data_IF_701954065393
#
_entry.id   IF_701954065393
#
_cell.length_a   1.000
_cell.length_b   1.000
_cell.length_c   1.000
_cell.angle_alpha   90.00
_cell.angle_beta   90.00
_cell.angle_gamma   90.00
#
_symmetry.space_group_name_H-M   'P 1'
#
loop_
_entity.id
_entity.type
_entity.pdbx_description
1 polymer ?
#
# COMPACT_ATOMS: atom_id res chain seq x y z
N UNK A 1 22.59 15.15 -10.01
CA UNK A 1 23.09 14.52 -8.48
C UNK A 1 21.85 13.58 -8.74
N UNK A 2 21.92 12.59 -8.34
CA UNK A 2 21.19 11.38 -8.11
C UNK A 2 20.21 11.65 -7.20
N UNK A 3 18.57 12.11 -7.10
CA UNK A 3 18.05 12.81 -5.61
C UNK A 3 17.24 10.86 -5.54
N UNK A 4 17.02 10.64 -4.55
CA UNK A 4 16.89 9.49 -3.36
C UNK A 4 15.78 10.13 -2.45
N UNK A 5 14.50 9.45 -2.21
CA UNK A 5 13.41 10.06 -1.45
C UNK A 5 13.65 9.42 0.13
N UNK A 6 13.62 10.10 1.08
CA UNK A 6 13.83 9.37 2.38
C UNK A 6 12.82 9.00 2.57
N UNK A 7 12.99 7.45 4.03
CA UNK A 7 11.31 7.23 4.62
C UNK A 7 10.58 7.72 4.75
N UNK A 8 10.97 8.81 5.24
CA UNK A 8 9.70 10.04 6.09
C UNK A 8 8.87 10.64 5.20
N UNK A 9 9.24 10.43 3.69
CA UNK A 9 8.84 11.58 2.57
C UNK A 9 8.04 10.34 1.49
N UNK A 10 8.14 9.07 1.94
CA UNK A 10 7.11 8.18 1.39
C UNK A 10 5.80 8.78 1.32
N UNK A 11 4.62 8.96 2.30
CA UNK A 11 3.85 9.07 2.88
C UNK A 11 3.46 10.29 3.18
N UNK A 12 2.89 11.17 2.46
CA UNK A 12 2.21 12.63 2.66
C UNK A 12 1.28 13.11 2.97
N UNK A 13 0.45 12.27 2.93
CA UNK A 13 -1.02 12.22 3.45
C UNK A 13 -1.69 12.16 4.95
N UNK A 14 -2.57 12.60 5.59
CA UNK A 14 -2.65 12.24 6.51
C UNK A 14 -3.69 11.09 6.66
N UNK A 15 -3.85 10.31 7.81
CA UNK A 15 -4.31 9.29 8.04
C UNK A 15 -6.00 9.16 7.57
N UNK A 16 -6.77 10.52 7.24
CA UNK A 16 -7.70 10.43 6.85
C UNK A 16 -8.48 10.39 5.30
N UNK A 17 -7.19 10.58 5.19
CA UNK A 17 -6.77 10.19 2.99
C UNK A 17 -6.86 8.69 2.96
N UNK A 18 -6.57 8.04 3.94
CA UNK A 18 -6.87 6.63 3.45
C UNK A 18 -8.47 5.83 3.50
N UNK A 19 -9.42 6.72 3.89
CA UNK A 19 -10.76 6.25 3.21
C UNK A 19 -10.79 6.47 2.19
N UNK A 20 -10.13 7.03 1.07
CA UNK A 20 -10.64 7.46 -0.32
C UNK A 20 -9.32 6.74 -0.86
N UNK A 21 -9.16 5.25 -0.34
CA UNK A 21 -8.43 4.35 -0.66
C UNK A 21 -9.35 2.44 -1.24
N UNK A 22 -8.79 1.73 -1.49
CA UNK A 22 -9.57 0.37 -2.18
C UNK A 22 -8.93 -0.65 -1.55
N UNK A 23 -9.38 -1.29 -0.78
CA UNK A 23 -9.14 -2.69 -1.07
C UNK A 23 -8.97 -3.33 -2.07
N UNK A 24 -7.98 -4.22 -2.13
CA UNK A 24 -7.73 -5.56 -3.07
C UNK A 24 -6.93 -6.38 -2.27
N UNK A 25 -7.39 -7.69 -2.37
CA UNK A 25 -7.28 -9.07 -2.33
C UNK A 25 -6.18 -9.38 -3.56
N UNK A 26 -5.09 -10.14 -3.08
CA UNK A 26 -3.95 -10.81 -3.82
C UNK A 26 -3.47 -12.23 -3.36
N UNK A 27 -3.20 -13.19 -3.97
CA UNK A 27 -2.72 -14.44 -3.77
C UNK A 27 -1.10 -14.61 -3.97
N UNK A 28 -0.27 -15.06 -3.31
CA UNK A 28 1.16 -15.29 -3.45
C UNK A 28 2.07 -14.43 -3.56
N UNK A 29 1.70 -13.36 -3.04
CA UNK A 29 2.60 -12.42 -2.16
C UNK A 29 3.48 -12.77 -1.40
N UNK A 30 4.64 -13.48 -1.31
CA UNK A 30 4.93 -14.64 -0.22
C UNK A 30 6.71 -13.94 0.10
N UNK A 31 7.04 -13.01 -0.65
CA UNK A 31 8.37 -12.05 -0.04
C UNK A 31 8.09 -10.98 0.86
N UNK A 32 7.79 -10.94 2.11
CA UNK A 32 7.69 -10.25 3.01
C UNK A 32 8.88 -9.15 3.35
N UNK A 33 10.05 -10.09 2.99
CA UNK A 33 11.39 -9.16 3.17
C UNK A 33 11.60 -7.47 2.50
N UNK A 34 10.47 -7.54 1.48
CA UNK A 34 10.24 -6.07 0.69
C UNK A 34 9.37 -5.23 1.35
N UNK A 35 8.85 -5.66 2.79
CA UNK A 35 7.87 -5.03 3.28
C UNK A 35 8.95 -3.99 4.22
N UNK A 36 7.97 -2.98 4.62
CA UNK A 36 8.70 -1.83 5.35
C UNK A 36 7.53 -1.66 6.68
N UNK A 37 8.35 -1.86 8.12
CA UNK A 37 7.48 -1.47 9.36
C UNK A 37 7.10 0.12 8.95
N UNK A 38 5.50 0.33 9.29
CA UNK A 38 5.01 1.78 8.92
C UNK A 38 5.64 2.68 9.81
N UNK A 39 6.28 2.40 11.20
CA UNK A 39 7.40 3.06 12.16
C UNK A 39 8.37 3.55 11.42
N UNK A 40 9.19 2.97 10.57
CA UNK A 40 10.40 3.71 9.84
C UNK A 40 9.80 4.78 8.88
N UNK A 41 8.52 4.98 8.44
CA UNK A 41 8.39 5.54 7.43
C UNK A 41 7.74 7.33 8.18
N UNK A 42 6.79 6.71 9.05
CA UNK A 42 5.93 7.60 9.65
C UNK A 42 6.53 7.89 11.53
N UNK A 43 6.40 9.11 12.10
CA UNK A 43 6.89 9.48 13.49
C UNK A 43 5.89 9.01 14.68
N UNK A 44 4.43 9.14 13.62
CA UNK A 44 3.42 7.80 14.28
C UNK A 44 2.65 7.53 13.42
N UNK A 45 2.52 5.82 13.11
CA UNK A 45 2.23 4.97 12.19
C UNK A 45 1.07 4.58 13.18
N UNK A 46 0.48 4.80 14.15
CA UNK A 46 -0.57 4.12 15.22
C UNK A 46 -2.20 4.36 14.49
N UNK A 47 -2.31 6.00 14.41
CA UNK A 47 -3.48 6.51 14.10
C UNK A 47 -3.97 5.61 11.97
N UNK A 48 -2.47 5.51 11.47
CA UNK A 48 -2.88 4.94 10.13
C UNK A 48 -3.00 3.26 9.91
N UNK A 49 -2.57 2.43 10.75
CA UNK A 49 -2.14 1.51 11.05
C UNK A 49 -3.85 0.96 11.91
N UNK A 50 -4.65 1.97 12.70
CA UNK A 50 -5.65 1.31 13.01
C UNK A 50 -6.42 1.83 11.69
N UNK A 51 -6.86 2.69 10.85
CA UNK A 51 -7.30 3.00 9.88
C UNK A 51 -7.64 1.45 8.68
N UNK A 52 -6.44 1.38 8.36
CA UNK A 52 -5.66 0.18 7.87
C UNK A 52 -6.57 -1.06 8.17
N UNK A 53 -6.53 -1.28 9.37
CA UNK A 53 -7.08 -2.51 10.25
C UNK A 53 -8.48 -2.63 10.20
N UNK A 54 -8.49 -1.42 10.26
CA UNK A 54 -10.68 -1.19 10.39
C UNK A 54 -10.87 -1.49 8.80
N UNK A 55 -10.19 -1.26 8.08
CA UNK A 55 -10.91 -1.37 6.20
C UNK A 55 -10.37 -2.74 6.04
N UNK A 56 -9.51 -3.08 6.40
CA UNK A 56 -8.91 -4.96 5.94
C UNK A 56 -10.24 -5.54 6.55
N UNK A 57 -10.48 -5.22 8.05
CA UNK A 57 -11.58 -6.02 8.62
C UNK A 57 -12.68 -6.12 7.93
N UNK A 58 -13.54 -4.56 7.58
CA UNK A 58 -14.50 -4.34 7.24
C UNK A 58 -14.63 -5.47 5.45
N UNK A 59 -13.77 -5.37 4.84
CA UNK A 59 -13.31 -6.38 3.53
C UNK A 59 -13.04 -7.59 4.12
N UNK A 60 -13.08 -8.27 5.31
CA UNK A 60 -13.07 -9.88 5.05
C UNK A 60 -11.88 -10.58 5.72
N UNK A 61 -11.01 -9.64 6.19
CA UNK A 61 -9.44 -9.73 6.68
C UNK A 61 -9.66 -10.47 8.31
N UNK A 62 -9.29 -11.66 8.51
CA UNK A 62 -9.36 -12.09 9.98
C UNK A 62 -8.77 -11.57 10.74
N UNK A 63 -7.77 -10.42 10.97
CA UNK A 63 -7.04 -9.65 11.52
C UNK A 63 -5.38 -9.71 12.27
N UNK A 64 -5.27 -11.06 11.29
CA UNK A 64 -3.68 -11.75 11.62
C UNK A 64 -2.84 -11.19 10.28
N UNK A 65 -1.41 -11.26 11.16
CA UNK A 65 -0.42 -10.94 10.37
C UNK A 65 0.02 -9.51 10.10
N UNK A 66 1.13 -8.90 9.85
CA UNK A 66 1.86 -7.91 10.31
C UNK A 66 1.25 -6.65 9.42
N UNK A 67 1.16 -5.63 9.49
CA UNK A 67 0.64 -4.48 8.25
C UNK A 67 2.11 -4.00 8.24
N UNK A 68 2.50 -3.64 7.27
CA UNK A 68 3.82 -3.24 6.39
C UNK A 68 3.22 -2.35 5.21
N UNK A 69 4.26 -1.80 5.16
CA UNK A 69 4.18 -1.02 3.61
C UNK A 69 5.00 -1.75 1.88
N UNK A 70 4.46 -1.21 1.17
CA UNK A 70 5.01 -2.00 -0.32
C UNK A 70 5.33 -0.95 -1.04
N UNK A 71 6.21 -0.88 -1.64
CA UNK A 71 6.37 -0.17 -2.59
C UNK A 71 6.58 -0.59 -3.72
N UNK A 72 5.72 0.43 -4.71
CA UNK A 72 5.26 -0.12 -6.06
C UNK A 72 6.15 1.22 -7.11
N UNK A 73 7.14 0.42 -7.77
CA UNK A 73 7.55 1.38 -9.35
C UNK A 73 6.63 2.51 -10.07
N UNK A 74 7.26 3.33 -10.59
CA UNK A 74 6.06 4.27 -11.55
C UNK A 74 6.21 3.07 -12.58
N UNK A 75 7.22 2.27 -13.04
CA UNK A 75 7.02 1.40 -14.64
C UNK A 75 6.02 0.29 -14.04
N UNK A 76 5.41 -0.16 -12.65
CA UNK A 76 4.56 -1.04 -12.52
C UNK A 76 3.39 -0.59 -12.68
N UNK A 77 2.87 0.75 -12.42
CA UNK A 77 1.73 1.54 -13.12
C UNK A 77 1.25 1.71 -14.80
N UNK A 78 0.04 1.54 -14.56
CA UNK A 78 -0.72 2.14 -15.57
C UNK A 78 0.04 3.54 -16.42
N UNK A 79 0.45 2.72 -17.89
CA UNK A 79 1.15 4.18 -18.60
C UNK A 79 0.11 4.91 -19.30
N UNK A 80 -0.79 5.62 -18.68
CA UNK A 80 -1.27 6.82 -19.46
C UNK A 80 -0.92 8.36 -18.59
N UNK A 81 -1.92 9.32 -18.62
CA UNK A 81 -1.65 10.49 -18.73
C UNK A 81 -1.41 10.54 -17.04
N UNK A 82 -1.71 9.81 -15.93
CA UNK A 82 -1.39 9.51 -14.83
C UNK A 82 0.14 9.13 -14.21
N UNK A 83 0.34 8.64 -15.14
CA UNK A 83 2.05 8.15 -15.17
C UNK A 83 3.13 9.45 -14.51
N UNK A 84 2.96 11.15 -14.77
CA UNK A 84 3.65 12.20 -14.41
C UNK A 84 2.96 12.31 -13.27
N UNK A 85 1.54 11.78 -12.70
CA UNK A 85 1.22 12.04 -11.11
C UNK A 85 2.06 11.13 -10.49
N UNK A 86 2.58 9.64 -10.53
CA UNK A 86 2.89 8.70 -10.15
C UNK A 86 4.71 8.61 -9.95
N UNK A 87 5.31 9.70 -10.50
CA UNK A 87 6.27 9.71 -11.00
C UNK A 87 8.03 9.40 -9.97
N UNK A 88 7.26 9.26 -8.75
CA UNK A 88 7.74 8.72 -7.58
C UNK A 88 7.20 7.25 -7.48
N UNK A 89 6.33 6.32 -7.92
CA UNK A 89 5.81 5.42 -7.41
C UNK A 89 5.00 5.47 -6.52
N UNK A 90 4.28 4.74 -6.12
CA UNK A 90 3.73 4.61 -4.74
C UNK A 90 3.51 3.53 -3.46
N UNK A 91 3.22 4.05 -2.53
CA UNK A 91 3.41 3.27 -1.19
C UNK A 91 2.09 2.83 -0.77
N UNK A 92 2.00 1.34 -0.72
CA UNK A 92 0.72 1.02 -0.58
C UNK A 92 0.90 -0.04 0.76
N UNK A 93 -0.39 -0.09 1.91
CA UNK A 93 -0.52 -0.78 2.59
C UNK A 93 -0.81 -2.06 2.41
N UNK A 94 0.23 -3.03 3.09
CA UNK A 94 -0.27 -4.84 2.98
C UNK A 94 -0.35 -5.41 4.09
N UNK A 95 -1.18 -6.37 4.03
CA UNK A 95 -0.32 -7.90 5.07
C UNK A 95 -0.79 -8.84 4.66
N UNK A 96 -0.23 -9.62 4.97
CA UNK A 96 -0.69 -10.93 4.54
C UNK A 96 -0.95 -11.90 5.84
N UNK A 97 -2.77 -12.30 5.74
CA UNK A 97 -3.06 -13.48 6.44
C UNK A 97 -2.32 -14.95 6.48
N UNK A 98 -2.44 -15.28 7.59
CA UNK A 98 -1.43 -16.39 7.81
C UNK A 98 -2.29 -18.05 8.05
N UNK A 99 -3.55 -17.72 7.93
CA UNK A 99 -4.27 -19.08 8.09
C UNK A 99 -4.63 -19.87 6.42
N UNK A 100 -4.32 -18.70 5.30
CA UNK A 100 -4.93 -19.06 3.91
C UNK A 100 -3.49 -18.26 3.11
N UNK A 101 -3.78 -17.70 3.41
CA UNK A 101 -1.91 -17.07 2.55
C UNK A 101 -2.64 -15.66 2.01
N UNK A 102 -3.53 -15.00 2.13
CA UNK A 102 -4.68 -14.28 1.37
C UNK A 102 -3.52 -13.08 1.52
N UNK A 103 -3.39 -11.97 0.57
CA UNK A 103 -2.84 -10.89 0.77
C UNK A 103 -3.63 -9.42 1.12
N UNK A 104 -3.80 -8.84 1.80
CA UNK A 104 -4.73 -7.45 1.88
C UNK A 104 -3.95 -6.47 1.51
N UNK A 105 -4.62 -5.44 -0.03
CA UNK A 105 -3.52 -4.51 -0.12
C UNK A 105 -4.46 -2.77 -0.07
N UNK A 106 -4.33 -2.06 0.51
CA UNK A 106 -5.09 -0.61 0.27
C UNK A 106 -4.21 0.44 -0.55
N UNK A 107 -4.70 0.72 -1.65
CA UNK A 107 -4.34 1.28 -2.45
C UNK A 107 -5.08 2.56 -2.69
N UNK A 108 -4.07 4.01 -3.57
CA UNK A 108 -5.26 4.83 -3.82
C UNK A 108 -6.41 3.81 -5.21
N UNK A 109 -7.90 4.75 -5.01
CA UNK A 109 -8.69 3.88 -5.87
C UNK A 109 -8.69 3.89 -7.21
N UNK A 110 -8.27 5.26 -7.60
CA UNK A 110 -7.57 5.40 -9.59
C UNK A 110 -6.90 4.63 -10.19
N UNK A 111 -5.53 4.06 -8.83
CA UNK A 111 -4.55 3.24 -9.32
C UNK A 111 -5.48 1.64 -9.86
N UNK A 112 -6.41 1.47 -8.62
CA UNK A 112 -6.88 -0.08 -9.01
C UNK A 112 -8.27 0.29 -9.80
N UNK A 113 -8.98 1.27 -10.44
CA UNK A 113 -9.91 1.48 -11.35
C UNK A 113 -8.92 1.39 -12.79
N UNK A 114 -7.88 2.23 -12.88
CA UNK A 114 -7.17 1.86 -13.93
C UNK A 114 -7.02 0.46 -14.28
N UNK A 115 -7.27 0.01 -15.20
CA UNK A 115 -6.44 -1.55 -15.69
C UNK A 115 -5.20 -1.62 -15.59
N UNK A 116 -4.58 -1.89 -14.75
CA UNK A 116 -3.34 -2.75 -14.54
C UNK A 116 -3.03 -3.42 -15.62
N UNK A 117 -1.92 -3.21 -16.43
CA UNK A 117 -1.79 -3.59 -17.75
C UNK A 117 -1.15 -4.79 -17.73
N UNK A 118 -1.51 -5.60 -16.96
CA UNK A 118 -0.78 -6.96 -16.25
C UNK A 118 -2.00 -8.09 -16.05
N UNK A 119 -3.47 -7.26 -15.64
CA UNK A 119 -4.79 -7.85 -15.32
C UNK A 119 -5.76 -8.02 -16.60
#
# INVERSE_FOLDING_TARGET
MAYSIAKNEMIDYPPDELKNFQVITYEWIDNLNFTIAPDECLDNSEPYVKIVKELFLENGWEGDGDIGLMWIPPFCLPCDETQWRYTKGIVIWHTKQQSDGTSWLLMPKEIVEMKLPFC
#
